data_IF_393023041600
#
_entry.id   IF_393023041600
#
_cell.length_a   1.000
_cell.length_b   1.000
_cell.length_c   1.000
_cell.angle_alpha   90.00
_cell.angle_beta   90.00
_cell.angle_gamma   90.00
#
_symmetry.space_group_name_H-M   'P 1'
#
loop_
_entity.id
_entity.type
_entity.pdbx_description
1 polymer ?
#
# COMPACT_ATOMS: atom_id res chain seq x y z
N UNK A 1 1.40 15.62 22.52
CA UNK A 1 1.23 14.35 22.30
C UNK A 1 2.50 14.81 20.88
N UNK A 2 3.54 13.89 20.57
CA UNK A 2 4.13 13.82 19.66
C UNK A 2 3.20 13.21 18.68
N UNK A 3 3.27 14.08 17.40
CA UNK A 3 2.43 13.43 16.01
C UNK A 3 3.70 12.34 15.46
N UNK A 4 3.87 11.48 15.98
CA UNK A 4 4.53 10.31 16.15
C UNK A 4 4.41 9.85 14.53
N UNK A 5 4.99 10.51 13.57
CA UNK A 5 5.11 10.23 12.01
C UNK A 5 5.88 9.02 12.03
N UNK A 6 5.29 8.09 12.10
CA UNK A 6 5.56 6.58 11.88
C UNK A 6 5.48 6.07 10.37
N UNK A 7 6.88 5.80 9.38
CA UNK A 7 6.70 5.59 8.24
C UNK A 7 5.44 4.01 7.92
N UNK A 8 4.46 3.95 7.33
CA UNK A 8 3.43 2.95 7.44
C UNK A 8 4.07 2.60 6.02
N UNK A 9 5.14 2.82 4.87
CA UNK A 9 5.29 2.14 3.70
C UNK A 9 5.46 0.59 3.67
N UNK A 10 5.43 0.13 4.73
CA UNK A 10 6.01 -1.30 4.66
C UNK A 10 5.18 -2.31 5.86
N UNK A 11 4.01 -1.65 5.96
CA UNK A 11 2.56 -2.54 6.48
C UNK A 11 2.10 -3.16 5.85
N UNK A 12 1.52 -4.86 6.19
CA UNK A 12 0.63 -5.51 4.98
C UNK A 12 -0.53 -4.87 5.34
N UNK A 13 -1.20 -4.96 4.45
CA UNK A 13 -2.68 -4.91 4.04
C UNK A 13 -3.77 -5.31 5.59
N UNK A 14 -3.43 -6.47 5.75
CA UNK A 14 -4.18 -7.38 6.95
C UNK A 14 -4.12 -6.52 8.06
N UNK A 15 -2.36 -6.17 8.67
CA UNK A 15 -2.25 -5.23 9.63
C UNK A 15 -3.35 -3.52 8.88
N UNK A 16 -2.85 -3.60 8.38
CA UNK A 16 -3.39 -1.57 8.10
C UNK A 16 -4.97 -2.05 8.42
N UNK A 17 -5.58 -3.47 8.02
CA UNK A 17 -6.90 -4.09 8.23
C UNK A 17 -7.33 -3.99 9.66
N UNK A 18 -6.46 -4.37 10.71
CA UNK A 18 -6.53 -4.40 11.98
C UNK A 18 -7.15 -6.05 11.73
N UNK A 19 -6.92 -6.61 11.05
CA UNK A 19 -7.15 -8.54 10.97
C UNK A 19 -6.15 -8.82 11.99
N UNK A 20 -6.60 -10.27 12.18
CA UNK A 20 -5.54 -11.10 12.61
C UNK A 20 -4.32 -11.30 11.50
N UNK A 21 -3.25 -11.53 12.28
CA UNK A 21 -1.85 -11.04 11.85
C UNK A 21 -0.45 -12.40 12.88
N UNK A 22 0.13 -12.84 11.50
CA UNK A 22 0.69 -13.83 11.60
C UNK A 22 2.34 -13.60 11.04
N UNK A 23 3.41 -14.40 11.43
CA UNK A 23 4.61 -14.15 10.47
C UNK A 23 4.92 -13.87 9.01
N UNK A 24 3.76 -13.71 8.32
CA UNK A 24 3.57 -13.24 6.81
C UNK A 24 3.70 -11.97 6.99
N UNK A 25 3.21 -11.46 7.74
CA UNK A 25 3.39 -9.28 7.71
C UNK A 25 5.15 -9.25 7.66
N UNK A 26 6.03 -9.70 8.01
CA UNK A 26 7.19 -9.84 7.47
C UNK A 26 8.00 -10.17 6.25
N UNK A 27 6.83 -10.88 6.09
CA UNK A 27 7.37 -11.52 4.60
C UNK A 27 6.89 -10.40 3.94
N UNK A 28 5.36 -9.67 4.06
CA UNK A 28 5.14 -8.57 3.37
C UNK A 28 6.64 -7.14 3.13
N UNK A 29 6.51 -7.08 4.52
CA UNK A 29 7.76 -6.23 4.72
C UNK A 29 9.00 -6.15 3.85
N UNK A 30 9.27 -7.60 4.09
CA UNK A 30 10.44 -7.95 2.88
C UNK A 30 10.17 -7.86 1.54
N UNK A 31 9.20 -8.19 0.85
CA UNK A 31 8.77 -7.77 -0.37
C UNK A 31 9.04 -6.29 -0.58
N UNK A 32 8.86 -5.55 0.04
CA UNK A 32 8.51 -4.34 0.07
C UNK A 32 10.18 -3.55 -0.20
N UNK A 33 10.95 -4.27 1.24
CA UNK A 33 12.06 -3.83 0.76
C UNK A 33 13.33 -4.10 -0.30
N UNK A 34 13.02 -5.72 -0.66
CA UNK A 34 13.42 -6.21 -1.91
C UNK A 34 13.37 -5.29 -3.47
N UNK A 35 11.82 -5.06 -3.34
CA UNK A 35 11.40 -3.82 -4.08
C UNK A 35 12.38 -2.68 -4.30
N UNK A 36 12.67 -2.28 -3.25
CA UNK A 36 13.98 -1.19 -2.89
C UNK A 36 14.85 -1.54 -3.53
N UNK A 37 15.34 -2.82 -3.28
CA UNK A 37 17.30 -3.10 -3.51
C UNK A 37 16.76 -3.50 -4.48
N UNK A 38 15.88 -3.78 -6.07
CA UNK A 38 16.10 -3.85 -7.29
C UNK A 38 16.25 -2.72 -7.65
N UNK A 39 15.77 -1.35 -6.99
CA UNK A 39 15.91 -0.23 -7.69
C UNK A 39 17.23 0.57 -7.42
N UNK A 40 18.35 -0.53 -6.71
CA UNK A 40 19.74 -0.21 -6.58
C UNK A 40 20.59 -0.01 -7.69
N UNK A 41 20.16 -1.26 -8.69
CA UNK A 41 20.62 -1.49 -10.05
C UNK A 41 20.45 -0.35 -10.72
N UNK A 42 21.61 0.21 -11.43
CA UNK A 42 21.90 0.97 -12.63
C UNK A 42 20.40 0.63 -13.39
N UNK A 43 20.23 0.04 -14.15
CA UNK A 43 19.28 -0.64 -15.18
C UNK A 43 17.58 0.02 -14.64
N UNK A 44 17.83 -0.36 -13.62
CA UNK A 44 16.49 0.16 -12.46
C UNK A 44 16.40 1.49 -12.53
N UNK A 45 17.27 1.90 -11.79
CA UNK A 45 17.09 3.56 -11.34
C UNK A 45 18.00 4.05 -11.63
N UNK A 46 18.48 4.79 -12.83
CA UNK A 46 19.53 5.73 -13.74
C UNK A 46 20.40 6.68 -12.76
N UNK A 47 19.34 7.46 -11.39
CA UNK A 47 19.24 8.43 -10.84
C UNK A 47 19.03 7.70 -9.27
N UNK A 48 20.00 8.06 -8.52
CA UNK A 48 19.61 8.19 -6.63
C UNK A 48 18.61 8.11 -5.64
N UNK A 49 18.34 9.57 -6.58
CA UNK A 49 17.17 10.54 -6.04
C UNK A 49 15.62 10.38 -6.62
N UNK A 50 15.75 9.40 -7.48
CA UNK A 50 14.23 8.76 -8.21
C UNK A 50 14.24 7.49 -7.13
N UNK A 51 14.98 6.72 -6.54
CA UNK A 51 14.62 5.94 -5.72
C UNK A 51 13.79 6.29 -4.73
N UNK A 52 12.60 5.49 -4.56
CA UNK A 52 11.47 5.94 -3.84
C UNK A 52 11.05 4.20 -3.26
N UNK A 53 10.35 4.40 -2.30
CA UNK A 53 9.75 3.20 -1.79
C UNK A 53 8.39 2.94 -3.01
N UNK A 54 8.47 1.64 -2.35
CA UNK A 54 7.52 1.05 -3.55
C UNK A 54 6.34 1.09 -3.10
N UNK A 55 5.67 1.28 -1.77
CA UNK A 55 4.18 1.58 -1.14
C UNK A 55 4.70 3.60 -0.68
N UNK A 56 4.67 4.12 -1.09
CA UNK A 56 4.92 5.52 -0.06
C UNK A 56 3.57 6.31 0.34
N UNK A 57 2.71 5.08 0.60
CA UNK A 57 1.45 5.72 1.65
C UNK A 57 1.20 6.97 2.93
N UNK A 58 0.55 7.76 2.67
CA UNK A 58 1.02 8.74 3.73
C UNK A 58 0.34 8.69 4.53
N UNK A 59 -0.53 7.92 4.94
CA UNK A 59 -1.92 7.73 5.88
C UNK A 59 -2.32 6.10 5.87
N UNK A 60 -2.71 5.58 7.19
CA UNK A 60 -3.75 4.38 7.11
C UNK A 60 -4.70 4.98 8.19
N UNK A 61 -5.90 5.71 7.52
CA UNK A 61 -7.00 6.52 8.19
C UNK A 61 -8.10 5.61 7.61
N UNK A 62 -8.27 4.78 7.11
CA UNK A 62 -9.26 4.08 6.43
C UNK A 62 -10.52 3.92 7.25
N UNK A 63 -10.25 3.91 8.76
CA UNK A 63 -11.17 3.48 9.96
C UNK A 63 -11.85 4.25 10.44
N UNK A 64 -11.45 6.61 10.49
CA UNK A 64 -11.74 6.87 11.29
C UNK A 64 -13.44 7.24 10.77
N UNK A 65 -14.15 7.06 11.18
CA UNK A 65 -15.73 7.45 10.74
C UNK A 65 -15.96 9.11 10.84
N UNK A 66 -15.09 9.64 11.74
CA UNK A 66 -15.25 11.28 12.36
C UNK A 66 -14.65 12.39 10.80
N UNK A 67 -14.38 12.36 10.28
CA UNK A 67 -13.50 13.26 9.55
C UNK A 67 -13.59 12.91 8.17
N UNK A 68 -14.78 13.34 7.63
CA UNK A 68 -15.42 13.40 5.79
C UNK A 68 -14.88 14.35 5.47
N UNK A 69 -14.11 15.68 6.12
CA UNK A 69 -14.01 17.22 5.27
C UNK A 69 -12.02 16.78 4.65
N UNK A 70 -11.38 16.09 4.60
CA UNK A 70 -9.84 16.19 4.32
C UNK A 70 -9.34 14.74 3.95
N UNK A 71 -9.98 14.00 3.86
CA UNK A 71 -9.83 12.61 3.38
C UNK A 71 -8.68 12.63 1.66
N UNK A 72 -7.63 12.46 1.76
CA UNK A 72 -7.16 12.37 0.48
C UNK A 72 -6.87 10.89 -0.20
N UNK A 73 -7.95 10.16 0.07
CA UNK A 73 -8.25 8.99 -0.52
C UNK A 73 -7.02 8.09 -1.40
N UNK A 74 -6.12 9.01 -2.53
CA UNK A 74 -5.25 8.20 -2.72
C UNK A 74 -3.23 8.75 -2.21
N UNK A 75 -3.67 9.52 -0.98
CA UNK A 75 -2.34 9.03 -0.24
C UNK A 75 -2.74 7.96 0.67
N UNK A 76 -3.82 7.42 0.92
CA UNK A 76 -3.75 6.01 1.79
C UNK A 76 -3.04 4.79 1.38
N UNK A 77 -2.44 4.71 2.44
CA UNK A 77 -1.19 3.02 2.26
C UNK A 77 -1.71 2.17 1.36
N UNK A 78 -3.79 1.50 1.91
CA UNK A 78 -4.27 0.53 1.15
C UNK A 78 -4.18 0.87 -0.73
N UNK A 79 -5.14 2.31 -0.42
CA UNK A 79 -5.34 2.52 -1.98
C UNK A 79 -3.68 2.75 -2.75
N UNK A 80 -3.01 2.97 -1.84
CA UNK A 80 -1.26 3.24 -2.90
C UNK A 80 -1.25 1.59 -2.67
N UNK A 81 -1.15 0.48 -2.20
CA UNK A 81 -0.96 -0.61 -2.03
C UNK A 81 -1.76 -1.33 -3.50
N UNK A 82 -2.93 -0.56 -3.52
CA UNK A 82 -4.03 -1.42 -4.35
C UNK A 82 -3.71 -0.96 -5.77
N UNK A 83 -3.18 0.45 -5.74
CA UNK A 83 -2.89 1.02 -7.42
C UNK A 83 -1.53 0.10 -8.05
N UNK A 84 -0.89 -0.63 -7.06
CA UNK A 84 0.43 -1.29 -8.00
C UNK A 84 -0.28 -2.69 -8.41
N UNK A 85 -0.45 -3.44 -6.88
CA UNK A 85 -1.47 -5.00 -6.85
C UNK A 85 -2.12 -5.40 -7.30
N UNK A 86 -3.14 -4.40 -7.64
CA UNK A 86 -4.66 -4.23 -7.99
C UNK A 86 -5.23 -4.29 -6.65
N UNK A 87 -6.68 -4.43 -6.58
CA UNK A 87 -7.65 -4.78 -5.95
C UNK A 87 -7.61 -5.97 -5.64
N UNK A 88 -7.79 -6.63 -4.16
CA UNK A 88 -7.94 -7.96 -3.88
C UNK A 88 -9.15 -8.65 -4.70
N UNK A 89 -9.38 -10.07 -5.17
CA UNK A 89 -10.39 -11.22 -5.34
C UNK A 89 -11.36 -11.04 -4.77
N UNK A 90 -12.39 -11.70 -5.06
CA UNK A 90 -13.59 -12.15 -4.04
C UNK A 90 -13.40 -12.89 -3.20
N UNK A 91 -12.27 -13.85 -3.48
CA UNK A 91 -11.99 -15.28 -2.36
C UNK A 91 -11.07 -14.39 -1.60
N UNK A 92 -10.14 -13.31 -1.83
CA UNK A 92 -9.85 -12.62 -0.66
C UNK A 92 -10.47 -12.10 0.38
N UNK A 93 -11.31 -11.02 -0.20
CA UNK A 93 -12.30 -10.24 0.43
C UNK A 93 -13.11 -11.07 1.08
N UNK A 94 -14.06 -12.47 0.64
CA UNK A 94 -14.36 -13.26 1.35
C UNK A 94 -13.44 -13.77 2.99
N UNK A 95 -12.59 -13.90 3.29
CA UNK A 95 -11.82 -14.09 3.98
C UNK A 95 -11.75 -13.02 5.10
N UNK A 96 -12.03 -11.60 4.99
CA UNK A 96 -12.13 -10.63 5.92
C UNK A 96 -13.20 -10.23 6.30
N UNK A 97 -13.96 -10.46 7.40
CA UNK A 97 -15.37 -10.33 7.87
C UNK A 97 -15.78 -9.10 8.22
N UNK A 98 -14.77 -8.61 8.63
CA UNK A 98 -14.63 -7.04 9.38
C UNK A 98 -15.17 -5.66 8.05
N UNK A 99 -14.19 -5.57 7.03
CA UNK A 99 -13.82 -4.59 6.01
C UNK A 99 -14.66 -5.00 4.53
N UNK A 100 -14.85 -6.76 4.18
CA UNK A 100 -15.16 -7.03 3.08
C UNK A 100 -16.58 -5.84 2.73
N UNK A 101 -17.39 -5.33 3.39
CA UNK A 101 -18.50 -4.29 2.58
C UNK A 101 -18.12 -3.27 2.36
N UNK A 102 -16.86 -2.62 2.77
CA UNK A 102 -16.18 -1.56 2.28
C UNK A 102 -15.37 -1.56 1.22
N UNK A 103 -14.10 -2.93 0.99
CA UNK A 103 -13.49 -3.42 0.08
C UNK A 103 -14.30 -3.62 -1.23
N UNK A 104 -15.42 -4.36 -1.00
CA UNK A 104 -16.45 -4.78 -2.36
C UNK A 104 -16.79 -3.00 -2.89
N UNK A 105 -17.07 -2.24 -2.05
CA UNK A 105 -17.30 -0.43 -2.57
C UNK A 105 -16.51 -0.04 -3.52
N UNK A 106 -15.07 -0.87 -3.50
CA UNK A 106 -13.86 -0.14 -4.48
C UNK A 106 -13.89 -0.41 -5.58
N UNK A 107 -13.94 0.65 -6.80
CA UNK A 107 -13.37 -0.05 -7.90
C UNK A 107 -12.42 -0.38 -8.04
N UNK A 108 -12.85 -2.08 -8.56
CA UNK A 108 -11.53 -3.28 -8.96
C UNK A 108 -10.67 -2.19 -10.56
N UNK A 109 -9.37 -2.74 -9.81
CA UNK A 109 -8.06 -2.28 -10.73
C UNK A 109 -6.84 -3.46 -10.73
N UNK A 110 -6.42 -3.98 -12.11
CA UNK A 110 -5.34 -5.12 -12.14
C UNK A 110 -4.56 -4.97 -11.78
N UNK A 111 -3.54 -5.60 -11.78
CA UNK A 111 -2.16 -5.19 -10.83
C UNK A 111 -1.00 -4.62 -12.21
N UNK A 112 -0.54 -3.40 -11.96
CA UNK A 112 0.18 -2.96 -12.92
C UNK A 112 1.59 -3.62 -12.80
N UNK A 113 2.58 -3.62 -13.91
CA UNK A 113 4.03 -3.96 -13.99
C UNK A 113 4.49 -3.33 -13.62
N UNK A 114 5.37 -3.80 -12.35
CA UNK A 114 6.55 -3.21 -11.49
C UNK A 114 7.81 -2.49 -12.34
N UNK A 115 7.95 -2.97 -13.41
CA UNK A 115 9.07 -2.17 -14.93
C UNK A 115 7.84 -0.49 -14.59
N UNK A 116 6.64 -0.26 -14.69
CA UNK A 116 5.95 0.75 -14.63
C UNK A 116 5.54 1.68 -13.51
N UNK A 117 5.60 0.69 -12.76
CA UNK A 117 5.02 1.95 -11.29
C UNK A 117 5.69 2.67 -11.01
N UNK A 118 7.16 3.19 -11.41
CA UNK A 118 7.87 4.29 -11.76
C UNK A 118 7.07 5.92 -11.84
N UNK A 119 6.59 5.53 -13.50
CA UNK A 119 5.27 6.46 -13.87
C UNK A 119 4.59 7.06 -12.82
N UNK A 120 3.78 6.23 -11.84
CA UNK A 120 2.66 6.63 -11.25
C UNK A 120 2.79 7.13 -9.70
N UNK A 121 4.19 7.10 -9.77
CA UNK A 121 5.08 8.05 -8.15
C UNK A 121 5.10 9.51 -8.62
N UNK A 122 4.94 10.15 -9.75
CA UNK A 122 5.33 10.95 -9.92
C UNK A 122 4.49 12.03 -10.61
N UNK A 123 3.07 12.10 -10.69
CA UNK A 123 1.33 12.78 -10.70
C UNK A 123 1.01 12.71 -9.86
#
# INVERSE_FOLDING_TARGET
MTKDVVSRYYRAPELILLQDYGRAVDMWSIGCIFGELLNMQAENCQHYLNRKPLFPGRSCTTLSPTDTVTYKKEMDQLFVIFNVIGTPAEEDIAHMTKFAPLLRQIPKKPPVNLHDVRHLQVT
#
